data_IF_616687469149
#
_entry.id   IF_616687469149
#
_cell.length_a   1.000
_cell.length_b   1.000
_cell.length_c   1.000
_cell.angle_alpha   90.00
_cell.angle_beta   90.00
_cell.angle_gamma   90.00
#
_symmetry.space_group_name_H-M   'P 1'
#
loop_
_entity.id
_entity.type
_entity.pdbx_description
1 polymer ?
#
# COMPACT_ATOMS: atom_id res chain seq x y z
N UNK A 1 17.48 10.30 -2.29
CA UNK A 1 17.07 8.78 -1.34
C UNK A 1 16.40 9.62 -0.35
N UNK A 2 17.00 10.22 0.24
CA UNK A 2 16.68 10.86 2.12
C UNK A 2 15.22 11.13 1.62
N UNK A 3 14.49 12.16 1.02
CA UNK A 3 13.23 11.78 1.35
C UNK A 3 12.50 10.68 0.69
N UNK A 4 13.04 9.65 0.26
CA UNK A 4 12.38 8.18 -0.86
C UNK A 4 11.42 7.84 0.11
N UNK A 5 11.85 7.33 1.23
CA UNK A 5 11.12 6.71 2.36
C UNK A 5 10.26 7.14 2.90
N UNK A 6 10.26 8.97 3.39
CA UNK A 6 9.47 9.89 4.02
C UNK A 6 7.66 9.81 2.82
N UNK A 7 8.15 9.73 1.46
CA UNK A 7 7.13 10.28 0.46
C UNK A 7 6.51 8.73 0.38
N UNK A 8 7.28 7.57 0.00
CA UNK A 8 6.55 6.13 0.24
C UNK A 8 5.67 6.01 1.29
N UNK A 9 6.21 6.09 2.43
CA UNK A 9 5.31 5.68 3.46
C UNK A 9 3.86 6.70 3.75
N UNK A 10 3.84 8.10 3.28
CA UNK A 10 2.72 8.65 3.39
C UNK A 10 2.02 8.32 2.17
N UNK A 11 2.48 8.28 1.25
CA UNK A 11 1.70 7.57 -0.09
C UNK A 11 1.14 5.96 0.16
N UNK A 12 1.93 5.32 0.58
CA UNK A 12 1.66 4.05 0.72
C UNK A 12 0.22 3.67 2.11
N UNK A 13 0.93 4.92 3.38
CA UNK A 13 -0.16 4.68 4.38
C UNK A 13 -1.76 5.13 3.75
N UNK A 14 -1.20 6.69 2.88
CA UNK A 14 -2.68 6.69 2.54
C UNK A 14 -3.71 5.58 1.42
N UNK A 15 -2.87 5.61 1.03
CA UNK A 15 -3.58 4.31 -0.29
C UNK A 15 -4.36 3.34 0.77
N UNK A 16 -3.35 2.65 1.63
CA UNK A 16 -3.62 1.93 2.67
C UNK A 16 -5.19 1.94 3.60
N UNK A 17 -5.01 3.16 3.99
CA UNK A 17 -5.80 3.90 5.10
C UNK A 17 -7.62 3.66 4.42
N UNK A 18 -7.14 4.25 2.72
CA UNK A 18 -8.23 4.34 1.89
C UNK A 18 -8.85 3.28 1.70
N UNK A 19 -8.14 2.11 1.16
CA UNK A 19 -8.53 1.13 1.50
C UNK A 19 -9.17 0.08 1.98
N UNK A 20 -8.45 0.12 3.35
CA UNK A 20 -9.27 -0.32 4.74
C UNK A 20 -10.48 0.45 4.88
N UNK A 21 -10.68 1.76 4.53
CA UNK A 21 -11.64 2.56 4.72
C UNK A 21 -12.84 1.94 4.23
N UNK A 22 -12.78 1.71 3.08
CA UNK A 22 -13.97 1.66 1.60
C UNK A 22 -14.13 0.48 1.58
N UNK A 23 -13.14 -1.02 2.35
CA UNK A 23 -14.06 -2.16 2.86
C UNK A 23 -14.19 -2.60 4.10
N UNK A 24 -14.09 -1.66 4.88
CA UNK A 24 -14.36 -1.87 6.37
C UNK A 24 -15.89 -1.18 6.44
N UNK A 25 -16.76 -2.27 6.89
CA UNK A 25 -18.35 -2.06 6.96
C UNK A 25 -18.40 -2.81 7.94
N UNK A 26 -19.62 -1.76 9.10
CA UNK A 26 -19.67 -2.43 10.14
C UNK A 26 -18.54 -2.54 11.15
N UNK A 27 -17.51 -1.60 11.36
CA UNK A 27 -16.24 -2.06 11.72
C UNK A 27 -15.32 -3.62 11.82
N UNK A 28 -16.23 -4.48 10.41
CA UNK A 28 -15.57 -5.72 10.29
C UNK A 28 -15.17 -5.72 8.94
N UNK A 29 -13.83 -6.34 8.70
CA UNK A 29 -12.97 -6.61 7.59
C UNK A 29 -13.50 -7.89 7.17
N UNK A 30 -14.36 -7.96 6.30
CA UNK A 30 -14.82 -9.33 5.42
C UNK A 30 -13.25 -9.65 4.93
N UNK A 31 -13.48 -11.33 4.17
CA UNK A 31 -12.32 -12.19 4.28
C UNK A 31 -12.24 -11.15 2.64
N UNK A 32 -13.43 -11.38 2.17
CA UNK A 32 -13.10 -10.39 0.55
C UNK A 32 -12.06 -9.14 1.06
N UNK A 33 -12.18 -8.28 2.04
CA UNK A 33 -11.80 -6.86 2.36
C UNK A 33 -10.20 -7.31 2.50
N UNK A 34 -10.28 -8.61 3.61
CA UNK A 34 -8.76 -9.05 3.71
C UNK A 34 -8.03 -9.10 2.48
N UNK A 35 -8.25 -10.14 1.63
CA UNK A 35 -8.12 -10.34 0.54
C UNK A 35 -7.15 -9.18 -0.30
N UNK A 36 -8.39 -8.25 -0.80
CA UNK A 36 -8.12 -7.18 -1.39
C UNK A 36 -6.90 -5.87 -0.63
N UNK A 37 -7.04 -5.91 0.81
CA UNK A 37 -5.94 -5.42 1.76
C UNK A 37 -4.26 -6.51 0.77
N UNK A 38 -4.59 -7.51 1.53
CA UNK A 38 -3.00 -8.35 0.93
C UNK A 38 -2.86 -8.03 -0.31
N UNK A 39 -3.77 -7.88 -1.31
CA UNK A 39 -3.29 -7.71 -3.04
C UNK A 39 -2.79 -6.18 -3.08
N UNK A 40 -3.67 -5.20 -2.39
CA UNK A 40 -3.04 -3.52 -2.36
C UNK A 40 -1.44 -3.68 -1.65
N UNK A 41 -1.20 -4.52 -0.87
CA UNK A 41 -0.20 -4.40 -0.06
C UNK A 41 1.44 -5.11 -1.15
N UNK A 42 1.18 -6.18 -1.65
CA UNK A 42 1.67 -6.80 -2.96
C UNK A 42 1.74 -5.73 -4.00
N UNK A 43 0.62 -5.22 -4.64
CA UNK A 43 0.96 -3.64 -5.25
C UNK A 43 1.85 -2.84 -4.62
N UNK A 44 2.04 -2.24 -3.64
CA UNK A 44 2.61 -1.66 -3.07
C UNK A 44 4.07 -1.73 -3.32
N UNK A 45 4.34 -2.85 -3.02
CA UNK A 45 5.31 -3.66 -2.86
C UNK A 45 6.44 -3.83 -3.81
N UNK A 46 5.82 -4.38 -4.78
CA UNK A 46 6.26 -4.44 -6.55
C UNK A 46 6.63 -3.11 -6.81
N UNK A 47 5.66 -2.12 -6.61
CA UNK A 47 5.91 -0.60 -7.32
C UNK A 47 6.95 -0.14 -6.25
N UNK A 48 6.99 -0.23 -4.87
CA UNK A 48 8.49 0.05 -4.49
C UNK A 48 10.12 -0.62 -4.75
N UNK A 49 9.47 -1.49 -4.99
CA UNK A 49 10.54 -2.25 -5.57
C UNK A 49 11.14 -1.65 -6.74
N UNK A 50 10.36 -2.04 -7.68
CA UNK A 50 10.86 -1.13 -9.07
C UNK A 50 11.15 -0.17 -8.83
N UNK A 51 10.57 0.80 -8.35
CA UNK A 51 10.90 1.86 -8.47
C UNK A 51 12.57 2.57 -7.64
N UNK A 52 12.56 1.84 -7.05
CA UNK A 52 13.76 1.86 -6.33
C UNK A 52 15.05 0.89 -6.90
N UNK A 53 14.70 0.01 -7.71
CA UNK A 53 15.47 -0.57 -8.84
C UNK A 53 15.85 0.23 -9.72
N UNK A 54 14.97 0.65 -10.43
CA UNK A 54 15.53 1.73 -11.42
C UNK A 54 15.84 2.69 -11.35
N UNK A 55 15.88 3.70 -9.80
CA UNK A 55 16.62 4.49 -9.72
C UNK A 55 17.75 3.69 -9.18
N UNK A 56 18.32 2.63 -8.90
CA UNK A 56 19.76 2.27 -8.33
C UNK A 56 20.45 1.85 -9.89
N UNK A 57 19.27 2.53 -10.62
CA UNK A 57 20.32 1.17 -12.34
C UNK A 57 20.80 2.77 -12.71
#
# INVERSE_FOLDING_TARGET
MEWFFPIVFVVGFGVLYFVIRKETHNNTLNKRGFIKLIVTFLLLFVFVFGVVLLANT
#
